data_IF_260817736128
#
_entry.id   IF_260817736128
#
_cell.length_a   1.000
_cell.length_b   1.000
_cell.length_c   1.000
_cell.angle_alpha   90.00
_cell.angle_beta   90.00
_cell.angle_gamma   90.00
#
_symmetry.space_group_name_H-M   'P 1'
#
loop_
_entity.id
_entity.type
_entity.pdbx_description
1 polymer ?
#
# COMPACT_ATOMS: atom_id res chain seq x y z
N UNK A 1 -3.89 1.14 11.49
CA UNK A 1 -3.11 0.55 10.78
C UNK A 1 -2.52 1.36 9.62
N UNK A 2 -1.15 1.67 9.49
CA UNK A 2 -0.69 2.42 8.58
C UNK A 2 -0.05 0.77 7.29
N UNK A 3 -0.11 0.85 6.19
CA UNK A 3 0.67 0.32 4.90
C UNK A 3 1.22 1.20 4.36
N UNK A 4 1.88 0.78 3.54
CA UNK A 4 2.83 1.23 2.71
C UNK A 4 3.10 0.31 1.51
N UNK A 5 2.61 1.20 0.46
CA UNK A 5 3.02 -0.48 -1.00
C UNK A 5 2.65 -1.32 -0.54
N UNK A 6 3.22 -2.72 -1.38
CA UNK A 6 2.79 -4.16 -0.82
C UNK A 6 1.53 -3.83 0.53
N UNK A 7 2.16 -2.89 1.88
CA UNK A 7 1.57 -3.33 2.52
C UNK A 7 0.07 -2.42 3.03
N UNK A 8 -0.31 -1.54 1.70
CA UNK A 8 -0.94 -0.66 1.69
C UNK A 8 -2.27 -1.46 1.31
N UNK A 9 -1.76 -2.91 -0.24
CA UNK A 9 -2.39 -3.88 -0.94
C UNK A 9 -3.01 -4.90 0.47
N UNK A 10 -2.25 -5.31 1.72
CA UNK A 10 -3.09 -6.09 2.72
C UNK A 10 -3.61 -4.97 3.61
N UNK A 11 -3.14 -4.33 4.24
CA UNK A 11 -4.25 -3.47 5.25
C UNK A 11 -5.67 -2.70 4.27
N UNK A 12 -5.82 -2.60 3.03
CA UNK A 12 -6.70 -2.34 2.02
C UNK A 12 -7.90 -3.36 2.85
N UNK A 13 -7.46 -4.48 2.79
CA UNK A 13 -8.17 -5.64 2.87
C UNK A 13 -8.81 -6.29 4.59
N UNK A 14 -8.28 -5.37 5.11
CA UNK A 14 -8.75 -5.32 6.75
C UNK A 14 -9.81 -4.41 6.97
N UNK A 15 -11.07 -4.77 7.34
CA UNK A 15 -12.16 -4.55 7.62
C UNK A 15 -12.62 -3.87 8.84
N UNK A 16 -12.86 -2.90 8.83
CA UNK A 16 -13.31 -2.26 10.89
C UNK A 16 -12.20 -1.66 11.04
N UNK A 17 -11.02 -1.34 11.03
CA UNK A 17 -9.90 -0.67 11.44
C UNK A 17 -9.94 0.77 10.51
N UNK A 18 -9.56 1.85 11.28
CA UNK A 18 -8.97 3.19 10.52
C UNK A 18 -7.63 2.89 9.79
N UNK A 19 -7.30 3.14 8.72
CA UNK A 19 -6.25 2.93 7.95
C UNK A 19 -5.59 4.43 7.58
N UNK A 20 -4.41 4.35 7.04
CA UNK A 20 -3.57 5.25 6.16
C UNK A 20 -2.77 4.24 5.33
N UNK A 21 -3.00 4.16 3.89
CA UNK A 21 -2.27 4.04 2.72
C UNK A 21 -1.78 4.81 2.16
N UNK A 22 -0.15 4.48 2.26
CA UNK A 22 0.85 5.46 1.76
C UNK A 22 0.98 4.64 0.20
N UNK A 23 0.64 5.16 -0.82
CA UNK A 23 0.88 5.25 -2.22
C UNK A 23 1.10 3.16 -2.60
N UNK A 24 -0.31 2.55 -2.15
CA UNK A 24 -0.83 1.43 -1.80
C UNK A 24 -0.38 0.89 -3.80
N UNK A 25 0.02 -0.43 -3.28
CA UNK A 25 0.02 -1.57 -4.77
C UNK A 25 -0.74 -2.01 -5.01
N UNK A 26 -2.49 -2.03 -5.77
CA UNK A 26 -2.77 -2.76 -5.59
C UNK A 26 -2.59 -3.62 -6.82
N UNK A 27 -1.82 -3.33 -7.83
CA UNK A 27 -1.30 -4.31 -8.57
C UNK A 27 0.21 -4.97 -8.48
N UNK A 28 0.35 -5.16 -7.53
CA UNK A 28 2.08 -5.73 -7.16
C UNK A 28 2.44 -7.24 -8.03
N UNK A 29 1.58 -7.87 -8.57
CA UNK A 29 2.00 -8.69 -9.50
C UNK A 29 2.60 -8.21 -10.97
N UNK A 30 2.17 -7.12 -11.25
CA UNK A 30 2.85 -6.91 -12.41
C UNK A 30 4.85 -6.44 -12.42
N UNK A 31 5.01 -5.78 -11.14
CA UNK A 31 5.84 -6.02 -10.52
C UNK A 31 6.70 -7.36 -9.85
N UNK A 32 6.14 -7.91 -9.32
CA UNK A 32 6.34 -10.07 -9.46
C UNK A 32 6.66 -10.46 -10.77
N UNK A 33 5.89 -9.77 -11.31
CA UNK A 33 6.59 -10.79 -12.79
C UNK A 33 8.22 -10.13 -13.37
N UNK A 34 8.33 -9.70 -13.28
CA UNK A 34 9.84 -8.45 -13.58
C UNK A 34 10.50 -9.17 -13.02
N UNK A 35 10.64 -9.68 -11.73
CA UNK A 35 11.21 -10.48 -10.62
C UNK A 35 11.33 -12.06 -10.28
N UNK A 36 10.60 -12.55 -11.53
CA UNK A 36 10.73 -13.93 -11.51
C UNK A 36 11.92 -14.16 -11.07
N UNK A 37 12.41 -15.66 -10.60
CA UNK A 37 13.82 -16.20 -9.74
C UNK A 37 13.92 -15.96 -8.25
N UNK A 38 15.24 -16.27 -8.24
CA UNK A 38 16.04 -15.99 -6.85
C UNK A 38 16.07 -14.77 -6.85
N UNK A 39 16.17 -13.94 -5.68
CA UNK A 39 16.55 -12.62 -5.33
C UNK A 39 16.99 -12.53 -4.09
N UNK A 40 17.89 -11.14 -3.75
CA UNK A 40 17.93 -11.24 -2.35
C UNK A 40 17.30 -10.28 -1.69
N UNK A 41 17.47 -10.34 -0.39
CA UNK A 41 16.97 -9.54 0.47
C UNK A 41 17.84 -7.86 1.05
N UNK A 42 16.74 -7.04 0.72
CA UNK A 42 17.75 -5.64 0.68
C UNK A 42 17.87 -5.50 2.25
N UNK A 43 17.98 -6.33 3.62
CA UNK A 43 17.83 -6.03 4.75
C UNK A 43 18.50 -7.32 5.27
N UNK A 44 19.64 -7.45 5.93
CA UNK A 44 19.38 -8.86 6.76
C UNK A 44 17.55 -9.41 7.55
N UNK A 45 17.75 -10.45 7.26
CA UNK A 45 16.54 -11.32 7.98
C UNK A 45 17.13 -12.10 9.47
N UNK A 46 16.08 -11.75 10.46
CA UNK A 46 16.50 -12.17 11.89
C UNK A 46 16.32 -13.62 11.59
N UNK A 47 16.09 -14.41 10.69
CA UNK A 47 15.94 -16.20 9.99
C UNK A 47 17.33 -16.37 9.24
N UNK A 48 18.34 -15.41 8.91
CA UNK A 48 19.41 -15.70 8.60
C UNK A 48 19.49 -15.91 7.05
N UNK A 49 17.90 -15.97 6.82
CA UNK A 49 17.44 -16.17 5.02
C UNK A 49 18.33 -15.07 4.24
N UNK A 50 19.32 -14.98 2.78
CA UNK A 50 19.66 -14.34 2.29
C UNK A 50 18.93 -13.97 0.88
N UNK A 51 17.85 -14.98 1.01
CA UNK A 51 17.40 -14.48 -0.06
C UNK A 51 15.82 -15.05 -0.43
N UNK A 52 15.65 -15.12 -1.27
CA UNK A 52 13.68 -15.23 -1.42
C UNK A 52 13.67 -15.61 -3.06
N UNK A 53 12.60 -16.44 -3.70
CA UNK A 53 11.82 -17.02 -4.96
C UNK A 53 10.94 -16.74 -5.39
N UNK A 54 10.69 -15.88 -6.26
CA UNK A 54 9.60 -15.28 -6.96
C UNK A 54 9.31 -16.45 -8.03
N UNK A 55 7.87 -17.02 -7.67
CA UNK A 55 7.43 -18.15 -8.86
C UNK A 55 6.16 -17.46 -9.72
N UNK A 56 6.04 -18.16 -11.29
CA UNK A 56 4.83 -17.82 -11.74
C UNK A 56 3.73 -17.96 -11.27
N UNK A 57 3.52 -19.13 -9.64
CA UNK A 57 2.95 -19.38 -9.33
C UNK A 57 2.00 -18.34 -8.09
N UNK A 58 3.23 -17.14 -7.29
CA UNK A 58 3.37 -16.73 -6.69
C UNK A 58 2.49 -15.25 -7.48
N UNK A 59 3.24 -14.95 -8.86
CA UNK A 59 2.09 -13.63 -9.02
C UNK A 59 1.02 -14.12 -9.40
N UNK A 60 0.67 -15.10 -10.06
CA UNK A 60 -0.73 -15.71 -10.21
C UNK A 60 -1.34 -15.41 -9.01
N UNK A 61 -1.24 -16.07 -7.94
CA UNK A 61 -2.22 -15.75 -6.56
C UNK A 61 -2.26 -14.38 -6.41
N UNK A 62 -1.06 -13.46 -6.26
CA UNK A 62 -1.24 -12.17 -6.39
C UNK A 62 -2.53 -11.46 -7.28
N UNK A 63 -2.14 -12.06 -8.08
CA UNK A 63 -3.34 -11.24 -9.57
C UNK A 63 -4.51 -11.78 -9.26
N UNK A 64 -4.40 -13.02 -8.68
CA UNK A 64 -6.01 -13.46 -8.36
C UNK A 64 -6.83 -12.98 -7.32
N UNK A 65 -5.92 -12.35 -6.60
CA UNK A 65 -6.33 -11.50 -4.81
C UNK A 65 -6.53 -10.58 -5.36
N UNK A 66 -5.76 -9.31 -5.98
CA UNK A 66 -6.24 -7.95 -6.66
C UNK A 66 -7.63 -8.04 -7.52
N UNK A 67 -7.92 -8.95 -8.04
CA UNK A 67 -8.91 -9.43 -9.19
C UNK A 67 -10.16 -8.81 -7.64
N UNK A 68 -10.41 -9.09 -6.24
CA UNK A 68 -10.98 -9.49 -5.80
C UNK A 68 -10.76 -8.31 -4.37
N UNK A 69 -9.28 -7.09 -4.62
CA UNK A 69 -9.11 -6.56 -3.84
C UNK A 69 -10.57 -6.07 -2.94
N UNK A 70 -10.86 -5.39 -3.74
CA UNK A 70 -12.26 -4.47 -3.28
C UNK A 70 -13.56 -4.99 -3.24
N UNK A 71 -13.46 -6.11 -3.32
CA UNK A 71 -14.67 -6.89 -2.85
C UNK A 71 -15.45 -7.33 -1.42
N UNK A 72 -16.74 -6.52 -1.49
CA UNK A 72 -17.40 -6.35 -0.61
C UNK A 72 -17.09 -5.63 0.50
N UNK A 73 -16.75 -4.27 0.14
CA UNK A 73 -16.26 -3.06 0.38
C UNK A 73 -17.32 -2.28 0.73
N UNK A 74 -17.83 -2.07 1.97
CA UNK A 74 -18.81 -1.41 2.67
C UNK A 74 -18.62 0.13 2.65
N UNK A 75 -19.60 0.88 2.59
CA UNK A 75 -19.47 2.52 2.73
C UNK A 75 -18.96 2.83 4.26
N UNK A 76 -19.20 2.62 4.89
CA UNK A 76 -18.85 2.99 6.69
C UNK A 76 -16.80 2.48 6.11
N UNK A 77 -16.38 1.67 5.24
CA UNK A 77 -15.00 1.81 4.75
C UNK A 77 -14.28 3.21 4.77
N UNK A 78 -14.82 3.93 3.91
CA UNK A 78 -14.64 4.78 3.33
C UNK A 78 -14.34 6.00 4.31
N UNK A 79 -15.24 5.68 5.52
CA UNK A 79 -14.87 7.17 6.56
C UNK A 79 -13.51 6.57 7.22
N UNK A 80 -13.09 4.97 7.23
CA UNK A 80 -12.14 4.51 7.89
C UNK A 80 -11.10 4.81 7.43
N UNK A 81 -10.58 4.93 5.75
CA UNK A 81 -9.46 4.87 5.17
C UNK A 81 -8.79 5.93 4.25
N UNK A 82 -7.85 6.32 4.81
CA UNK A 82 -7.26 7.36 3.86
C UNK A 82 -5.87 6.98 3.12
N UNK A 83 -5.92 7.60 1.78
CA UNK A 83 -4.84 7.28 0.82
C UNK A 83 -3.82 8.53 0.80
N UNK A 84 -2.46 8.39 1.24
CA UNK A 84 -1.74 9.37 1.06
C UNK A 84 -0.90 9.07 -0.48
N UNK A 85 -0.65 9.77 -1.65
CA UNK A 85 -0.08 10.02 -2.89
C UNK A 85 0.90 10.55 -2.88
N UNK A 86 2.20 10.05 -3.13
CA UNK A 86 3.40 10.88 -3.27
C UNK A 86 3.18 11.48 -4.95
N UNK A 87 3.22 12.77 -5.08
CA UNK A 87 3.09 13.31 -6.52
C UNK A 87 3.94 13.30 -7.56
N UNK A 88 5.15 11.99 -7.22
CA UNK A 88 5.86 12.17 -7.73
C UNK A 88 6.57 10.36 -7.99
N UNK A 89 5.49 9.49 -7.53
CA UNK A 89 5.72 8.03 -7.26
C UNK A 89 6.05 7.74 -8.81
N UNK A 90 7.23 7.04 -9.24
CA UNK A 90 7.48 6.33 -10.83
C UNK A 90 6.95 5.25 -10.00
N UNK A 91 7.04 4.64 -9.45
CA UNK A 91 6.87 2.68 -9.29
C UNK A 91 5.14 2.76 -9.36
N UNK A 92 4.65 3.50 -8.65
CA UNK A 92 3.07 3.09 -8.56
C UNK A 92 2.00 4.16 -8.50
N UNK A 93 0.77 4.07 -9.52
CA UNK A 93 -0.01 4.94 -9.65
C UNK A 93 -1.67 4.46 -9.22
N UNK A 94 -1.77 4.19 -8.20
CA UNK A 94 -2.76 4.04 -8.41
C UNK A 94 -4.04 5.06 -7.17
N UNK A 95 -3.97 6.20 -7.57
CA UNK A 95 -4.79 7.55 -7.11
C UNK A 95 -5.99 7.06 -7.26
N UNK A 96 -6.23 7.60 -8.34
CA UNK A 96 -7.38 7.02 -9.60
C UNK A 96 -8.33 5.62 -8.92
N UNK A 97 -8.28 4.45 -8.99
CA UNK A 97 -8.46 3.53 -9.02
C UNK A 97 -8.48 3.64 -7.39
N UNK A 98 -8.10 3.98 -6.16
CA UNK A 98 -8.24 4.43 -4.76
C UNK A 98 -9.17 5.41 -4.14
N UNK A 99 -9.05 6.65 -5.47
CA UNK A 99 -10.60 7.39 -5.25
C UNK A 99 -12.07 6.88 -5.83
N UNK A 100 -11.71 6.07 -6.70
CA UNK A 100 -12.69 5.40 -7.42
C UNK A 100 -13.41 4.51 -6.28
N UNK A 101 -13.19 3.81 -5.24
CA UNK A 101 -13.92 2.75 -4.18
C UNK A 101 -13.87 4.00 -2.95
N UNK A 102 -13.06 5.05 -2.38
CA UNK A 102 -12.90 5.64 -1.18
C UNK A 102 -13.07 7.22 -1.90
N UNK A 103 -14.55 7.55 -2.19
CA UNK A 103 -14.20 9.02 -2.61
C UNK A 103 -13.90 10.14 -1.74
N UNK A 104 -13.43 11.15 -1.92
CA UNK A 104 -12.72 11.82 -1.57
C UNK A 104 -11.32 11.67 -0.29
N UNK A 105 -10.98 10.81 -0.08
CA UNK A 105 -10.40 10.23 0.99
C UNK A 105 -9.19 9.81 0.42
N UNK A 106 -8.36 10.66 -0.66
CA UNK A 106 -7.44 10.57 -1.60
C UNK A 106 -6.62 11.93 -1.04
N UNK A 107 -5.26 11.90 -0.18
CA UNK A 107 -4.60 13.21 -0.65
C UNK A 107 -3.29 13.12 -0.71
N UNK A 108 -2.17 14.32 -1.87
CA UNK A 108 -1.15 13.97 -2.34
C UNK A 108 -0.44 15.16 -1.59
N UNK A 109 0.64 14.48 -1.89
CA UNK A 109 2.65 15.51 -1.08
C UNK A 109 3.30 15.24 -1.77
N UNK A 110 3.91 16.42 -1.69
CA UNK A 110 5.22 16.50 -2.40
C UNK A 110 6.22 15.20 -1.78
N UNK A 111 6.27 13.88 -2.98
CA UNK A 111 7.73 12.66 -2.70
C UNK A 111 7.36 12.00 -3.72
N UNK A 112 8.43 10.48 -3.39
CA UNK A 112 8.31 9.61 -4.18
C UNK A 112 7.78 8.52 -3.96
N UNK A 113 8.17 7.11 -4.53
CA UNK A 113 6.94 5.79 -3.96
C UNK A 113 7.31 5.61 -2.29
N UNK A 114 9.00 5.52 -2.25
CA UNK A 114 9.24 5.65 -0.49
C UNK A 114 9.41 6.60 0.21
N UNK A 115 8.73 7.00 0.78
CA UNK A 115 8.81 8.45 1.96
C UNK A 115 9.86 8.49 2.84
N UNK A 116 10.96 9.54 2.21
CA UNK A 116 12.01 9.36 3.69
C UNK A 116 11.41 9.99 4.70
N UNK A 117 12.15 10.19 6.04
CA UNK A 117 11.96 10.52 6.75
C UNK A 117 11.74 11.93 7.15
N UNK A 118 12.32 12.97 6.93
CA UNK A 118 11.27 14.24 6.46
C UNK A 118 10.26 14.75 6.04
N UNK A 119 9.49 13.70 5.08
CA UNK A 119 8.18 13.45 4.44
C UNK A 119 7.42 12.59 5.28
N UNK A 120 7.88 11.71 5.71
CA UNK A 120 6.80 11.14 7.10
C UNK A 120 6.36 11.67 8.23
N UNK A 121 7.47 12.63 8.56
CA UNK A 121 7.22 13.57 9.82
C UNK A 121 5.99 14.83 8.98
N UNK A 122 6.76 14.96 7.84
CA UNK A 122 5.65 16.48 7.91
C UNK A 122 4.71 16.25 7.07
N UNK A 123 4.34 15.35 6.53
CA UNK A 123 3.15 14.61 5.77
C UNK A 123 2.07 14.00 6.04
N UNK A 124 2.88 12.52 6.62
CA UNK A 124 1.81 11.65 6.94
C UNK A 124 1.63 10.91 8.28
N UNK A 125 2.56 11.62 9.58
CA UNK A 125 2.68 11.46 10.78
C UNK A 125 1.44 12.42 11.23
N UNK A 126 0.96 14.02 10.33
CA UNK A 126 0.02 14.58 11.10
C UNK A 126 -1.33 13.69 10.66
N UNK A 127 -1.19 13.32 9.91
CA UNK A 127 -2.52 12.84 8.84
C UNK A 127 -2.89 11.49 10.17
N UNK A 128 -1.68 10.79 10.67
CA UNK A 128 -1.87 9.37 11.47
C UNK A 128 -2.16 10.05 12.69
N UNK A 129 -1.89 11.34 13.18
CA UNK A 129 -2.33 11.78 14.31
C UNK A 129 -3.70 12.53 14.55
N UNK A 130 -4.19 12.98 13.56
CA UNK A 130 -5.51 13.34 12.88
C UNK A 130 -6.81 12.33 13.25
N UNK A 131 -6.36 11.32 12.56
CA UNK A 131 -7.21 9.70 12.22
C UNK A 131 -7.21 9.29 14.23
N UNK A 132 -6.02 9.83 14.69
CA UNK A 132 -5.74 8.58 16.21
C UNK A 132 -6.47 9.74 16.99
N UNK A 133 -7.07 11.01 16.89
CA UNK A 133 -7.05 11.97 18.23
C UNK A 133 -8.51 11.88 17.64
N UNK A 134 -9.29 11.72 16.30
CA UNK A 134 -10.90 12.16 16.13
C UNK A 134 -11.56 10.82 16.70
N UNK A 135 -12.10 10.60 17.74
CA UNK A 135 -12.30 10.47 18.28
C UNK A 135 -14.17 10.55 19.25
#
# INVERSE_FOLDING_TARGET
>A
IVGLSLGGFWAQKLRGYRKILVNPDFHISRLLRTMIGEREYLSPRRDGALTFTVTDALCDEYARLESVEFDGLASEEVALTTGMFADRDEMVNCKDEFEAYYPGRSRSYPGTHLPNYPEIKKYILPVIEYEVSDK
#
